data_IF_661044094278
#
_entry.id   IF_661044094278
#
_cell.length_a   1.000
_cell.length_b   1.000
_cell.length_c   1.000
_cell.angle_alpha   90.00
_cell.angle_beta   90.00
_cell.angle_gamma   90.00
#
_symmetry.space_group_name_H-M   'P 1'
#
loop_
_entity.id
_entity.type
_entity.pdbx_description
1 polymer ?
#
# COMPACT_ATOMS: atom_id res chain seq x y z
N UNK A 1 -8.01 -0.12 22.03
CA UNK A 1 -8.04 1.66 22.03
C UNK A 1 -8.97 1.45 20.86
N UNK A 2 -9.09 0.35 19.93
CA UNK A 2 -9.87 0.24 18.37
C UNK A 2 -10.61 -0.43 18.03
N UNK A 3 -11.71 -0.92 19.26
CA UNK A 3 -12.83 -2.32 19.07
C UNK A 3 -14.05 -1.16 19.18
N UNK A 4 -14.55 -0.97 17.43
CA UNK A 4 -15.61 -0.27 17.32
C UNK A 4 -15.46 1.19 17.37
N UNK A 5 -15.20 1.96 16.28
CA UNK A 5 -15.69 3.35 15.88
C UNK A 5 -17.03 3.33 15.36
N UNK A 6 -17.68 3.30 16.25
CA UNK A 6 -18.93 3.53 15.83
C UNK A 6 -19.34 2.74 14.22
N UNK A 7 -18.99 2.12 13.55
CA UNK A 7 -18.46 1.32 12.63
C UNK A 7 -19.94 0.69 12.75
N UNK A 8 -21.22 0.96 11.53
CA UNK A 8 -21.46 -0.42 11.36
C UNK A 8 -21.33 -1.74 9.99
N UNK A 9 -20.03 -1.97 9.91
CA UNK A 9 -19.32 -2.65 8.99
C UNK A 9 -20.21 -3.69 8.93
N UNK A 10 -20.74 -4.52 7.72
CA UNK A 10 -21.32 -5.81 7.00
C UNK A 10 -20.39 -6.33 6.43
N UNK A 11 -20.49 -7.39 6.36
CA UNK A 11 -20.39 -8.68 5.20
C UNK A 11 -19.68 -8.09 3.89
N UNK A 12 -18.91 -8.17 2.95
CA UNK A 12 -18.99 -7.70 1.61
C UNK A 12 -18.34 -6.43 1.44
N UNK A 13 -18.52 -5.62 0.41
CA UNK A 13 -18.59 -4.09 0.14
C UNK A 13 -19.01 -3.17 0.82
N UNK A 14 -18.27 -2.16 1.27
CA UNK A 14 -18.75 -0.68 2.53
C UNK A 14 -18.27 0.16 1.47
N UNK A 15 -18.84 1.24 1.80
CA UNK A 15 -18.33 2.96 1.25
C UNK A 15 -17.88 3.41 2.36
N UNK A 16 -16.08 3.80 2.66
CA UNK A 16 -15.86 4.04 3.93
C UNK A 16 -15.97 5.84 3.41
N UNK A 17 -15.81 6.95 4.82
CA UNK A 17 -15.26 7.68 4.57
C UNK A 17 -13.65 7.64 5.32
N UNK A 18 -13.55 8.98 5.13
CA UNK A 18 -11.61 9.22 5.46
C UNK A 18 -11.70 8.78 7.31
N UNK A 19 -12.35 8.86 8.13
CA UNK A 19 -12.51 8.43 9.17
C UNK A 19 -12.37 6.88 9.20
N UNK A 20 -13.09 6.33 8.57
CA UNK A 20 -13.35 5.10 8.48
C UNK A 20 -12.57 3.99 7.80
N UNK A 21 -11.80 4.85 6.28
CA UNK A 21 -10.86 4.34 6.11
C UNK A 21 -9.14 4.56 6.49
N UNK A 22 -9.17 5.70 7.56
CA UNK A 22 -8.23 5.53 8.31
C UNK A 22 -8.38 4.16 9.58
N UNK A 23 -9.52 4.14 10.02
CA UNK A 23 -9.44 2.71 11.00
C UNK A 23 -9.13 1.36 10.27
N UNK A 24 -9.58 1.77 9.26
CA UNK A 24 -9.88 0.07 8.65
C UNK A 24 -8.34 -0.34 8.33
N UNK A 25 -7.32 0.69 7.81
CA UNK A 25 -5.95 1.06 7.44
C UNK A 25 -4.82 0.40 8.73
N UNK A 26 -5.83 0.80 9.80
CA UNK A 26 -4.88 1.05 11.07
C UNK A 26 -5.18 -0.63 12.04
N UNK A 27 -5.96 -1.44 11.61
CA UNK A 27 -6.28 -2.53 12.04
C UNK A 27 -5.42 -3.51 12.19
N UNK A 28 -4.97 -4.42 13.50
CA UNK A 28 -3.42 -4.58 13.53
C UNK A 28 -3.73 -6.15 13.76
N UNK A 29 -4.46 -6.17 15.17
CA UNK A 29 -5.02 -7.53 15.83
C UNK A 29 -5.97 -8.18 15.48
N UNK A 30 -5.82 -8.40 14.24
CA UNK A 30 -7.17 -9.36 13.16
C UNK A 30 -6.33 -10.72 12.63
N UNK A 31 -7.39 -11.68 12.52
CA UNK A 31 -7.08 -12.85 11.89
C UNK A 31 -8.12 -13.35 10.53
N UNK A 32 -7.59 -12.36 9.05
CA UNK A 32 -8.68 -12.38 7.82
C UNK A 32 -8.24 -13.09 6.82
N UNK A 33 -8.90 -12.51 5.95
CA UNK A 33 -8.57 -13.18 4.23
C UNK A 33 -7.42 -12.23 4.00
N UNK A 34 -7.19 -11.16 4.43
CA UNK A 34 -6.21 -10.23 4.53
C UNK A 34 -4.96 -10.94 5.20
N UNK A 35 -4.72 -11.74 5.92
CA UNK A 35 -3.75 -12.29 6.80
C UNK A 35 -3.69 -12.33 8.09
N UNK A 36 -2.84 -12.27 9.41
CA UNK A 36 -2.71 -11.83 10.44
C UNK A 36 -1.67 -11.01 11.26
N UNK A 37 -2.54 -10.28 12.08
CA UNK A 37 -1.79 -9.02 12.94
C UNK A 37 -0.52 -8.25 11.34
N UNK A 38 0.24 -7.59 11.37
CA UNK A 38 0.56 -6.37 10.77
C UNK A 38 0.74 -6.93 9.51
N UNK A 39 1.01 -7.77 8.86
CA UNK A 39 0.97 -8.35 7.58
C UNK A 39 -0.47 -8.67 6.97
N UNK A 40 -1.24 -8.94 7.89
CA UNK A 40 -2.42 -8.00 7.46
C UNK A 40 -3.36 -6.78 7.34
N UNK A 41 -2.87 -6.23 8.76
CA UNK A 41 -2.73 -4.64 8.35
C UNK A 41 -1.80 -4.36 6.89
N UNK A 42 -0.86 -4.39 6.56
CA UNK A 42 -0.33 -4.17 5.23
C UNK A 42 -0.76 -4.51 4.40
N UNK A 43 -1.31 -5.78 4.31
CA UNK A 43 -2.49 -5.94 3.00
C UNK A 43 -3.99 -5.65 2.89
N UNK A 44 -4.01 -4.47 4.34
CA UNK A 44 -5.70 -3.62 4.00
C UNK A 44 -5.27 -2.45 3.47
N UNK A 45 -3.61 -1.78 3.96
CA UNK A 45 -2.97 -0.99 3.49
C UNK A 45 -3.21 -0.79 2.07
N UNK A 46 -2.29 -1.92 1.25
CA UNK A 46 -2.33 -1.93 0.05
C UNK A 46 -3.94 -1.88 -0.63
N UNK A 47 -4.57 -2.73 -0.06
CA UNK A 47 -6.24 -2.64 -0.67
C UNK A 47 -6.95 -0.77 -0.30
N UNK A 48 -6.33 -0.51 0.63
CA UNK A 48 -6.41 1.16 0.52
C UNK A 48 -6.10 1.91 -0.33
N UNK A 49 -4.50 2.09 -0.74
CA UNK A 49 -4.06 2.54 -1.62
C UNK A 49 -4.48 2.18 -3.49
N UNK A 50 -4.81 0.74 -3.29
CA UNK A 50 -5.12 0.59 -4.82
C UNK A 50 -6.48 0.97 -4.96
N UNK A 51 -7.55 0.89 -4.11
CA UNK A 51 -8.82 1.60 -4.47
C UNK A 51 -9.11 3.46 -4.68
N UNK A 52 -7.86 4.08 -3.91
CA UNK A 52 -7.47 5.31 -4.10
C UNK A 52 -7.04 5.49 -5.35
N UNK A 53 -6.27 4.86 -6.23
CA UNK A 53 -5.82 5.07 -7.20
C UNK A 53 -6.99 4.41 -7.99
N UNK A 54 -7.86 2.94 -8.18
CA UNK A 54 -9.23 3.13 -9.20
C UNK A 54 -9.91 4.13 -9.10
N UNK A 55 -10.17 4.64 -8.10
CA UNK A 55 -10.64 5.69 -7.56
C UNK A 55 -10.39 7.28 -8.73
N UNK A 56 -9.20 7.63 -8.35
CA UNK A 56 -8.46 8.79 -9.15
C UNK A 56 -8.69 8.03 -10.83
N UNK A 57 -8.40 6.55 -10.97
CA UNK A 57 -8.02 6.64 -12.34
C UNK A 57 -9.76 6.48 -13.13
N UNK A 58 -10.71 6.66 -12.49
CA UNK A 58 -12.34 6.82 -12.88
C UNK A 58 -13.02 8.05 -12.77
N UNK A 59 -11.94 9.60 -12.29
CA UNK A 59 -12.36 10.66 -12.04
C UNK A 59 -11.69 11.32 -13.53
N UNK A 60 -12.25 12.43 -13.74
CA UNK A 60 -12.29 13.20 -14.84
C UNK A 60 -10.17 14.25 -14.50
N UNK A 61 -9.53 14.45 -15.69
CA UNK A 61 -8.33 15.76 -15.45
C UNK A 61 -8.76 16.58 -14.47
N UNK A 62 -9.61 17.06 -14.16
CA UNK A 62 -9.90 18.26 -13.87
C UNK A 62 -10.01 17.85 -12.17
N UNK A 63 -11.04 16.78 -11.90
CA UNK A 63 -11.32 16.25 -10.31
C UNK A 63 -9.68 16.12 -10.18
N UNK A 64 -9.24 15.08 -10.72
CA UNK A 64 -7.51 14.63 -10.06
C UNK A 64 -7.15 15.85 -9.89
N UNK A 65 -6.68 16.97 -10.74
CA UNK A 65 -6.09 17.93 -10.67
C UNK A 65 -6.08 18.59 -9.06
N UNK A 66 -7.92 18.67 -9.10
CA UNK A 66 -8.15 19.59 -8.00
C UNK A 66 -7.79 18.78 -6.76
N UNK A 67 -7.90 17.43 -6.77
CA UNK A 67 -7.71 16.84 -5.59
C UNK A 67 -5.85 16.88 -5.03
N UNK A 68 -5.26 16.78 -5.60
CA UNK A 68 -3.53 16.75 -6.45
C UNK A 68 -3.22 18.36 -5.39
N UNK A 69 -4.09 19.53 -5.82
CA UNK A 69 -3.66 20.81 -5.43
C UNK A 69 -4.11 20.57 -4.13
N UNK A 70 -5.24 19.93 -3.97
CA UNK A 70 -6.08 20.24 -2.41
C UNK A 70 -5.39 19.79 -1.01
N UNK A 71 -4.69 18.42 -1.57
CA UNK A 71 -4.47 17.57 -0.77
C UNK A 71 -2.69 17.86 -0.62
N UNK A 72 -2.30 17.89 -1.13
CA UNK A 72 -0.34 18.31 -1.34
C UNK A 72 0.27 18.84 -0.13
N UNK A 73 -0.61 20.34 0.52
CA UNK A 73 0.11 20.42 1.56
C UNK A 73 0.15 19.76 2.75
N UNK A 74 -0.59 18.62 3.03
CA UNK A 74 -0.41 17.54 3.42
C UNK A 74 0.68 16.92 3.71
N UNK A 75 1.03 16.62 2.29
CA UNK A 75 2.32 15.65 1.96
C UNK A 75 3.26 16.39 1.97
N UNK A 76 4.53 15.80 2.52
CA UNK A 76 5.83 15.96 2.40
C UNK A 76 6.44 15.38 1.17
N UNK A 77 6.85 15.63 0.77
CA UNK A 77 7.82 15.12 -0.86
C UNK A 77 9.14 15.88 -1.28
N UNK A 78 9.91 15.60 -1.86
CA UNK A 78 10.87 15.70 -2.39
C UNK A 78 10.96 16.26 -4.03
N UNK A 79 9.77 15.21 -4.62
CA UNK A 79 9.14 16.00 -6.02
C UNK A 79 9.11 17.30 -6.17
N UNK A 80 9.75 17.53 -6.71
CA UNK A 80 9.39 19.19 -7.48
C UNK A 80 8.04 19.34 -7.87
N UNK A 81 7.53 20.75 -8.37
CA UNK A 81 6.58 20.93 -9.07
C UNK A 81 5.93 20.55 -10.28
N UNK A 82 7.17 20.18 -11.37
CA UNK A 82 7.33 20.05 -12.45
C UNK A 82 7.78 18.59 -12.74
N UNK A 83 8.55 17.95 -11.49
CA UNK A 83 7.99 16.65 -11.86
C UNK A 83 6.61 15.92 -11.35
N UNK A 84 5.59 16.73 -10.24
CA UNK A 84 4.57 16.50 -9.62
C UNK A 84 3.63 16.22 -11.02
N UNK A 85 3.97 17.68 -12.01
CA UNK A 85 3.06 18.64 -13.55
C UNK A 85 3.19 16.96 -14.59
N UNK A 86 4.65 16.40 -14.66
CA UNK A 86 5.05 15.29 -15.52
C UNK A 86 4.43 14.02 -15.26
N UNK A 87 4.73 13.38 -13.78
CA UNK A 87 3.91 12.25 -13.47
C UNK A 87 1.81 12.74 -13.93
N UNK A 88 1.66 13.99 -13.67
CA UNK A 88 0.47 14.29 -13.56
C UNK A 88 -0.35 14.29 -15.21
N UNK A 89 0.60 14.53 -15.78
CA UNK A 89 0.09 14.72 -17.79
C UNK A 89 0.04 12.89 -17.75
N UNK A 90 1.11 12.28 -17.25
CA UNK A 90 1.38 10.91 -17.72
C UNK A 90 0.20 9.61 -17.11
N UNK A 91 -0.65 10.29 -16.12
CA UNK A 91 -1.58 10.28 -15.44
C UNK A 91 -2.67 9.18 -16.24
N UNK A 92 -3.43 9.87 -17.21
CA UNK A 92 -4.15 9.43 -18.26
C UNK A 92 -3.67 7.59 -18.44
N UNK A 93 -2.19 8.12 -19.61
CA UNK A 93 -1.76 6.53 -19.64
C UNK A 93 -1.53 5.74 -18.85
N UNK A 94 -0.95 5.80 -17.95
CA UNK A 94 -1.14 4.94 -16.42
C UNK A 94 -2.41 4.66 -15.87
N UNK A 95 -3.50 5.25 -16.05
CA UNK A 95 -4.63 4.66 -15.80
C UNK A 95 -4.78 3.42 -16.24
N UNK A 96 -4.27 2.79 -17.56
CA UNK A 96 -4.38 1.56 -18.14
C UNK A 96 -3.02 0.35 -17.55
N UNK A 97 -2.38 0.85 -16.90
CA UNK A 97 -1.21 0.01 -15.92
C UNK A 97 -2.45 -0.71 -15.36
N UNK A 98 -1.73 -2.01 -15.36
CA UNK A 98 -2.63 -3.47 -13.82
C UNK A 98 -1.58 -2.86 -13.07
N UNK A 99 -2.03 -2.56 -11.76
CA UNK A 99 -1.61 -2.16 -10.34
C UNK A 99 -1.16 -3.93 -9.46
N UNK A 100 0.11 -4.03 -9.66
CA UNK A 100 0.51 -5.14 -8.99
C UNK A 100 1.29 -4.52 -7.92
N UNK A 101 0.98 -6.23 -6.60
CA UNK A 101 1.34 -5.27 -5.42
C UNK A 101 2.11 -6.94 -4.76
N UNK A 102 3.29 -6.22 -3.75
CA UNK A 102 3.97 -7.39 -3.19
C UNK A 102 4.21 -7.50 -1.95
N UNK A 103 4.21 -8.20 -0.46
CA UNK A 103 4.96 -8.25 0.23
C UNK A 103 6.55 -8.25 0.60
N UNK A 104 6.69 -7.81 1.14
CA UNK A 104 8.37 -7.38 1.59
C UNK A 104 8.03 -7.45 3.21
N UNK A 105 8.73 -8.18 4.06
CA UNK A 105 9.73 -9.53 3.22
C UNK A 105 8.71 -10.21 3.07
N UNK A 106 9.04 -10.95 1.94
CA UNK A 106 8.36 -11.99 1.41
C UNK A 106 8.15 -13.11 2.13
N UNK A 107 7.45 -13.87 1.90
CA UNK A 107 6.78 -15.31 2.83
C UNK A 107 7.75 -16.39 2.80
N UNK A 108 8.24 -16.93 4.11
CA UNK A 108 9.34 -17.65 3.93
C UNK A 108 11.03 -17.28 4.01
N UNK A 109 10.80 -15.58 3.81
CA UNK A 109 12.49 -14.71 3.84
C UNK A 109 12.59 -13.99 4.46
N UNK A 110 11.54 -14.38 6.33
CA UNK A 110 12.09 -13.75 7.56
C UNK A 110 11.38 -14.49 8.61
N UNK A 111 12.01 -14.55 9.73
CA UNK A 111 11.55 -15.30 11.51
C UNK A 111 11.03 -13.71 12.30
N UNK A 112 9.78 -13.82 12.01
CA UNK A 112 8.84 -12.66 13.12
C UNK A 112 8.75 -13.03 14.90
N UNK A 113 9.49 -14.06 14.95
CA UNK A 113 9.30 -14.57 16.71
C UNK A 113 10.48 -14.63 17.04
N UNK A 114 12.11 -13.83 16.44
CA UNK A 114 13.10 -13.27 17.32
C UNK A 114 12.80 -11.87 18.25
N UNK A 115 12.90 -13.13 19.57
CA UNK A 115 13.28 -11.32 20.49
C UNK A 115 14.59 -11.23 21.06
N UNK A 116 15.00 -9.70 21.00
CA UNK A 116 16.64 -9.09 21.52
C UNK A 116 15.45 -8.54 22.81
N UNK A 117 16.75 -8.98 23.77
CA UNK A 117 16.82 -8.42 25.21
C UNK A 117 16.77 -6.68 25.04
N UNK A 118 16.07 -6.38 26.01
CA UNK A 118 15.78 -4.79 25.91
C UNK A 118 15.55 -4.12 24.59
N UNK A 119 15.28 -5.06 23.86
CA UNK A 119 14.25 -4.13 22.81
C UNK A 119 12.61 -4.78 22.05
N UNK A 120 12.33 -6.58 22.18
CA UNK A 120 11.34 -6.92 22.22
C UNK A 120 11.18 -7.45 20.61
N UNK A 121 10.23 -7.57 20.39
CA UNK A 121 9.81 -9.01 19.24
C UNK A 121 10.98 -8.18 18.00
N UNK A 122 11.34 -8.53 17.10
CA UNK A 122 11.96 -7.95 15.77
C UNK A 122 12.01 -8.90 14.84
N UNK A 123 11.57 -8.34 13.27
CA UNK A 123 11.49 -9.26 11.85
C UNK A 123 12.96 -9.63 11.76
N UNK A 124 13.87 -10.49 12.13
CA UNK A 124 15.13 -11.33 11.39
C UNK A 124 14.53 -11.14 9.27
N UNK A 125 15.22 -11.09 8.71
CA UNK A 125 15.24 -10.73 7.57
C UNK A 125 16.19 -11.63 6.62
N UNK A 126 16.17 -12.48 5.70
CA UNK A 126 16.81 -12.96 4.97
C UNK A 126 16.83 -11.32 3.47
N UNK A 127 17.70 -10.81 3.58
CA UNK A 127 18.01 -9.68 2.78
C UNK A 127 18.22 -10.19 1.67
N UNK A 128 19.16 -10.97 1.04
CA UNK A 128 19.41 -11.39 0.02
C UNK A 128 18.16 -12.06 -0.50
N UNK A 129 17.42 -12.90 0.06
CA UNK A 129 16.48 -13.43 -0.63
C UNK A 129 15.47 -12.18 -0.59
N UNK A 130 15.38 -11.44 -0.12
CA UNK A 130 14.06 -10.57 -0.23
C UNK A 130 14.34 -9.72 -1.59
N UNK A 131 15.59 -9.13 -1.87
CA UNK A 131 16.56 -8.42 -2.59
C UNK A 131 16.12 -9.24 -3.82
N UNK A 132 16.55 -10.61 -3.63
CA UNK A 132 16.59 -11.18 -5.21
C UNK A 132 15.08 -11.02 -5.60
N UNK A 133 13.89 -11.62 -4.68
CA UNK A 133 12.80 -11.24 -5.54
C UNK A 133 11.95 -10.28 -5.88
N UNK A 134 12.57 -9.08 -4.86
CA UNK A 134 11.88 -7.85 -4.90
C UNK A 134 12.83 -7.07 -6.53
N UNK A 135 13.61 -7.44 -6.74
CA UNK A 135 14.49 -7.03 -8.52
C UNK A 135 13.05 -8.17 -8.91
N UNK A 136 13.17 -8.99 -8.93
CA UNK A 136 12.29 -10.13 -9.76
C UNK A 136 10.80 -9.25 -9.82
N UNK A 137 10.44 -8.94 -9.02
CA UNK A 137 9.04 -8.34 -8.83
C UNK A 137 8.97 -6.52 -9.69
N UNK A 138 10.19 -6.42 -9.97
CA UNK A 138 10.36 -4.69 -10.58
C UNK A 138 10.67 -4.84 -11.86
N UNK A 139 11.53 -6.09 -12.11
CA UNK A 139 12.39 -6.07 -13.64
C UNK A 139 12.04 -7.19 -14.50
N UNK A 140 10.92 -8.02 -13.68
CA UNK A 140 10.66 -9.63 -14.34
C UNK A 140 11.97 -10.21 -14.25
N UNK A 141 12.04 -11.59 -14.69
CA UNK A 141 13.32 -12.40 -15.10
C UNK A 141 14.02 -11.57 -15.99
N UNK A 142 14.94 -11.83 -15.69
CA UNK A 142 16.26 -11.43 -16.57
C UNK A 142 16.10 -12.54 -17.43
N UNK A 143 15.43 -12.29 -18.98
CA UNK A 143 15.61 -13.51 -19.88
C UNK A 143 17.08 -12.75 -20.41
N UNK A 144 18.06 -13.64 -20.82
CA UNK A 144 18.72 -13.45 -21.44
C UNK A 144 18.88 -13.28 -23.14
N UNK A 145 18.07 -12.88 -23.19
CA UNK A 145 17.79 -12.17 -24.41
C UNK A 145 19.41 -12.46 -25.21
N UNK A 146 20.09 -13.01 -26.08
CA UNK A 146 20.91 -13.02 -26.98
C UNK A 146 20.41 -12.28 -28.26
#
# INVERSE_FOLDING_TARGET
>A
ENINIGTHFSAGTNHLNGKQALYYARIRNATDKFGHDDYGRASRQRQVVELMIQKIKSMNLVQSGKIMYDYLPYVKTNLTDSELACIASIGATLSQYKVETMQIPAPGTFNDQKVIDGVGKVVEIDLKANCAKLRQFLYGDVSSDN
#
